data_IF_151297230659
#
_entry.id   IF_151297230659
#
_cell.length_a   1.000
_cell.length_b   1.000
_cell.length_c   1.000
_cell.angle_alpha   90.00
_cell.angle_beta   90.00
_cell.angle_gamma   90.00
#
_symmetry.space_group_name_H-M   'P 1'
#
loop_
_entity.id
_entity.type
_entity.pdbx_description
1 polymer ?
#
# COMPACT_ATOMS: atom_id res chain seq x y z
N UNK A 1 -22.36 -1.66 -8.18
CA UNK A 1 -21.03 -2.25 -8.61
C UNK A 1 -19.81 -1.39 -7.74
N UNK A 2 -20.13 -0.86 -6.90
CA UNK A 2 -19.20 0.11 -6.43
C UNK A 2 -18.52 -0.83 -4.95
N UNK A 3 -18.88 -1.57 -4.25
CA UNK A 3 -18.67 -1.86 -2.88
C UNK A 3 -17.26 -2.72 -2.78
N UNK A 4 -17.07 -3.42 -3.46
CA UNK A 4 -16.14 -4.51 -3.82
C UNK A 4 -14.36 -3.68 -3.88
N UNK A 5 -14.81 -2.73 -4.96
CA UNK A 5 -13.24 -1.84 -5.57
C UNK A 5 -13.27 -0.67 -4.41
N UNK A 6 -14.32 -0.67 -3.40
CA UNK A 6 -14.39 1.12 -2.27
C UNK A 6 -13.56 -0.21 -1.20
N UNK A 7 -13.74 -1.44 -0.88
CA UNK A 7 -13.34 -1.93 0.10
C UNK A 7 -12.00 -2.83 0.14
N UNK A 8 -11.90 -3.06 -1.09
CA UNK A 8 -10.74 -3.43 -1.70
C UNK A 8 -9.30 -2.18 -2.07
N UNK A 9 -9.48 -1.01 -1.93
CA UNK A 9 -9.15 0.17 -1.90
C UNK A 9 -8.62 0.79 -0.71
N UNK A 10 -9.75 0.50 0.11
CA UNK A 10 -9.66 0.89 1.47
C UNK A 10 -9.09 0.43 2.61
N UNK A 11 -8.72 -1.40 1.83
CA UNK A 11 -7.91 -2.51 2.82
C UNK A 11 -6.52 -2.00 2.26
N UNK A 12 -6.68 -2.21 0.82
CA UNK A 12 -5.12 -2.31 0.59
C UNK A 12 -4.11 -0.78 0.87
N UNK A 13 -5.43 0.80 0.74
CA UNK A 13 -4.53 1.70 1.10
C UNK A 13 -4.79 1.69 2.73
N UNK A 14 -4.92 1.11 3.56
CA UNK A 14 -4.68 1.08 4.56
C UNK A 14 -3.58 0.28 4.92
N UNK A 15 -3.16 -0.91 4.88
CA UNK A 15 -2.21 -1.46 4.88
C UNK A 15 -0.80 -0.52 4.30
N UNK A 16 -1.04 -0.36 3.10
CA UNK A 16 0.12 0.21 2.80
C UNK A 16 0.80 1.64 3.00
N UNK A 17 -0.32 2.45 3.57
CA UNK A 17 -0.17 3.43 4.61
C UNK A 17 0.68 3.53 5.82
N UNK A 18 0.46 2.00 6.83
CA UNK A 18 1.29 1.26 8.09
C UNK A 18 2.63 1.16 7.62
N UNK A 19 2.86 0.53 6.45
CA UNK A 19 4.15 -0.68 5.35
C UNK A 19 4.66 1.01 5.29
N UNK A 20 4.04 2.16 4.60
CA UNK A 20 5.04 3.30 4.28
C UNK A 20 5.58 4.09 5.55
N UNK A 21 4.69 4.17 6.40
CA UNK A 21 4.72 5.82 7.14
C UNK A 21 5.87 4.42 8.58
N UNK A 22 5.74 3.28 8.70
CA UNK A 22 6.52 2.06 9.70
C UNK A 22 8.01 2.18 8.77
N UNK A 23 8.19 2.30 7.58
CA UNK A 23 9.33 2.37 6.70
C UNK A 23 9.94 3.63 6.76
N UNK A 24 9.33 5.07 6.96
CA UNK A 24 9.81 6.27 6.96
C UNK A 24 10.75 6.13 8.43
N UNK A 25 10.41 5.21 9.52
CA UNK A 25 10.94 4.97 10.80
C UNK A 25 12.73 4.53 10.10
N UNK A 26 12.68 3.23 9.80
CA UNK A 26 14.24 2.90 9.08
C UNK A 26 14.77 4.12 8.35
N UNK A 27 14.12 4.73 7.66
CA UNK A 27 15.32 5.73 6.06
C UNK A 27 15.47 7.33 6.84
N UNK A 28 14.18 7.43 7.72
CA UNK A 28 14.47 8.85 7.94
C UNK A 28 14.86 8.94 9.55
N UNK A 29 15.05 7.94 10.59
CA UNK A 29 15.03 7.44 12.12
C UNK A 29 13.56 8.14 12.41
N UNK A 30 13.54 7.35 13.98
CA UNK A 30 12.81 7.53 14.98
C UNK A 30 11.29 8.54 14.45
N UNK A 31 12.29 9.96 14.80
CA UNK A 31 11.32 11.36 15.34
C UNK A 31 11.29 11.80 13.84
N UNK A 32 11.87 11.52 12.75
CA UNK A 32 11.18 12.63 11.56
C UNK A 32 10.51 11.56 11.11
N UNK A 33 10.43 10.35 11.30
CA UNK A 33 9.77 9.08 10.52
C UNK A 33 8.51 9.42 11.35
N UNK A 34 8.07 9.62 12.53
CA UNK A 34 7.54 9.83 13.44
C UNK A 34 6.54 11.79 12.95
N UNK A 35 7.53 12.50 12.66
CA UNK A 35 6.60 13.73 12.51
C UNK A 35 6.12 14.21 11.38
N UNK A 36 6.86 13.20 10.06
CA UNK A 36 6.45 13.77 8.97
C UNK A 36 6.36 12.40 8.07
N UNK A 37 6.54 11.34 8.56
CA UNK A 37 6.29 10.44 7.63
C UNK A 37 5.03 9.86 6.80
N UNK A 38 3.99 9.93 7.81
CA UNK A 38 2.79 9.98 7.58
C UNK A 38 2.46 10.96 6.14
N UNK A 39 2.32 11.67 6.12
CA UNK A 39 2.20 12.63 4.83
C UNK A 39 2.87 12.14 3.57
N UNK A 40 3.93 11.70 3.10
CA UNK A 40 4.33 11.08 2.18
C UNK A 40 3.21 9.59 2.44
N UNK A 41 3.44 8.69 3.13
CA UNK A 41 2.18 7.80 3.47
C UNK A 41 1.17 7.80 3.18
N UNK A 42 0.18 8.68 3.49
CA UNK A 42 -1.11 8.64 2.77
C UNK A 42 -1.09 9.03 1.37
N UNK A 43 -0.12 9.76 0.87
CA UNK A 43 0.03 9.66 -0.56
C UNK A 43 0.09 8.37 -1.47
N UNK A 44 0.98 7.91 -1.03
CA UNK A 44 1.61 6.45 -1.52
C UNK A 44 0.32 5.27 -1.25
N UNK A 45 -0.70 5.27 -0.19
CA UNK A 45 -1.47 4.78 0.25
C UNK A 45 -2.48 4.81 -0.64
N UNK A 46 -3.02 6.10 -0.79
CA UNK A 46 -4.14 6.34 -1.88
C UNK A 46 -3.91 5.89 -3.63
N UNK A 47 -2.70 5.77 -3.81
CA UNK A 47 -2.32 5.53 -5.12
C UNK A 47 -2.45 3.69 -5.15
N UNK A 48 -1.50 3.77 -4.29
CA UNK A 48 -1.88 2.10 -3.82
C UNK A 48 -2.70 1.27 -3.85
N UNK A 49 -3.64 2.00 -2.97
CA UNK A 49 -5.01 1.91 -2.98
C UNK A 49 -6.11 1.85 -4.06
N UNK A 50 -5.60 3.02 -5.01
CA UNK A 50 -6.54 3.19 -5.99
C UNK A 50 -6.22 2.15 -7.22
N UNK A 51 -5.15 1.41 -7.80
CA UNK A 51 -3.93 0.81 -7.96
C UNK A 51 -4.57 -0.60 -7.52
N UNK A 52 -5.02 -0.86 -6.35
CA UNK A 52 -5.00 -2.52 -6.00
C UNK A 52 -5.73 -3.53 -6.77
N UNK A 53 -6.02 -3.14 -7.76
CA UNK A 53 -7.14 -4.50 -8.77
C UNK A 53 -5.56 -4.88 -9.50
N UNK A 54 -4.90 -4.13 -10.14
CA UNK A 54 -4.02 -4.24 -10.71
C UNK A 54 -2.20 -4.91 -9.92
N UNK A 55 -2.24 -4.25 -8.99
CA UNK A 55 -1.47 -5.30 -7.68
C UNK A 55 -1.93 -6.58 -7.61
N UNK A 56 -3.40 -7.31 -7.04
CA UNK A 56 -3.75 -8.35 -7.19
C UNK A 56 -3.22 -9.04 -8.42
N UNK A 57 -3.97 -8.17 -9.71
CA UNK A 57 -3.94 -9.35 -10.76
C UNK A 57 -2.19 -9.87 -11.08
N UNK A 58 -1.23 -9.11 -10.46
CA UNK A 58 0.51 -9.07 -10.90
C UNK A 58 0.90 -9.88 -9.76
N UNK A 59 0.57 -9.88 -8.83
CA UNK A 59 0.93 -11.01 -8.06
C UNK A 59 0.08 -12.22 -7.98
N UNK A 60 -1.35 -12.29 -8.47
CA UNK A 60 -1.70 -13.50 -9.70
C UNK A 60 -0.97 -13.95 -10.23
N UNK A 61 -0.56 -13.38 -11.27
CA UNK A 61 0.50 -13.59 -12.05
C UNK A 61 1.87 -14.08 -12.02
N UNK A 62 2.46 -13.59 -11.03
CA UNK A 62 3.73 -14.22 -10.43
C UNK A 62 3.28 -15.54 -9.95
N UNK A 63 2.35 -15.67 -8.99
CA UNK A 63 2.13 -16.91 -8.34
C UNK A 63 1.83 -18.27 -9.71
N UNK A 64 1.26 -17.93 -10.45
CA UNK A 64 0.82 -18.95 -11.82
C UNK A 64 2.31 -18.98 -12.56
N UNK A 65 3.01 -17.86 -12.53
CA UNK A 65 4.23 -18.24 -13.33
C UNK A 65 5.26 -19.44 -12.49
N UNK A 66 5.33 -19.08 -11.15
CA UNK A 66 6.16 -19.82 -10.32
C UNK A 66 5.81 -21.47 -10.40
N UNK A 67 4.19 -21.78 -10.68
CA UNK A 67 3.69 -23.15 -10.13
C UNK A 67 3.88 -23.74 -11.32
N UNK A 68 4.14 -23.20 -13.17
CA UNK A 68 4.15 -23.56 -14.00
C UNK A 68 5.79 -23.95 -14.11
#
# INVERSE_FOLDING_TARGET
MENWYSIGATIIGLISFFVIWIYSFFVWGVLFGLAIGWFPAIIGSIMIGLLWPLIVAFIALIALFIYF
#
